data_IF_579572583068
#
_entry.id   IF_579572583068
#
_cell.length_a   1.000
_cell.length_b   1.000
_cell.length_c   1.000
_cell.angle_alpha   90.00
_cell.angle_beta   90.00
_cell.angle_gamma   90.00
#
_symmetry.space_group_name_H-M   'P 1'
#
loop_
_entity.id
_entity.type
_entity.pdbx_description
1 polymer ?
#
# COMPACT_ATOMS: atom_id res chain seq x y z
N UNK A 1 -8.92 -27.46 -3.62
CA UNK A 1 -7.57 -25.94 -3.85
C UNK A 1 -7.95 -25.00 -3.94
N UNK A 2 -7.97 -24.08 -2.65
CA UNK A 2 -8.10 -22.34 -2.11
C UNK A 2 -6.62 -22.63 -0.94
N UNK A 3 -5.32 -22.47 -1.89
CA UNK A 3 -4.51 -21.68 -0.85
C UNK A 3 -4.73 -20.15 -1.15
N UNK A 4 -6.12 -20.38 -0.21
CA UNK A 4 -5.98 -18.64 0.40
C UNK A 4 -4.47 -18.29 1.23
N UNK A 5 -3.17 -18.19 0.36
CA UNK A 5 -2.20 -17.26 1.03
C UNK A 5 -2.88 -16.25 1.43
N UNK A 6 -2.66 -16.37 3.08
CA UNK A 6 -2.93 -15.17 4.24
C UNK A 6 -2.58 -14.11 3.76
N UNK A 7 -3.14 -13.23 3.06
CA UNK A 7 -2.18 -11.55 2.48
C UNK A 7 -2.66 -10.76 3.54
N UNK A 8 -1.83 -10.81 4.52
CA UNK A 8 -2.16 -9.78 5.15
C UNK A 8 -2.20 -8.57 4.91
N UNK A 9 -2.78 -8.40 5.49
CA UNK A 9 -3.41 -6.89 5.29
C UNK A 9 -2.28 -5.90 5.82
N UNK A 10 -1.69 -4.79 5.62
CA UNK A 10 -0.60 -3.64 6.09
C UNK A 10 -0.92 -2.60 5.83
N UNK A 11 0.06 -1.88 7.15
CA UNK A 11 -1.04 -0.35 7.25
C UNK A 11 0.79 0.25 5.83
N UNK A 12 -0.18 1.38 5.47
CA UNK A 12 0.92 1.96 4.38
C UNK A 12 0.53 3.57 4.63
N UNK A 13 1.78 4.35 4.84
CA UNK A 13 1.54 5.91 4.85
C UNK A 13 2.00 6.36 3.19
N UNK A 14 1.22 7.05 2.68
CA UNK A 14 1.05 7.51 1.34
C UNK A 14 1.00 9.23 1.32
N UNK A 15 1.77 9.92 0.41
CA UNK A 15 2.06 11.27 0.71
C UNK A 15 2.17 11.53 -0.85
N UNK A 16 0.99 12.09 -0.87
CA UNK A 16 -0.02 12.84 -2.45
C UNK A 16 1.63 14.07 -2.38
N UNK A 17 1.63 13.55 -4.26
CA UNK A 17 2.76 14.11 -4.60
C UNK A 17 2.46 15.82 -4.98
N UNK A 18 1.08 16.08 -4.90
CA UNK A 18 0.64 17.83 -5.72
C UNK A 18 0.57 18.86 -3.96
N UNK A 19 0.01 18.22 -3.04
CA UNK A 19 -0.25 18.54 -1.89
C UNK A 19 0.87 18.24 -0.53
N UNK A 20 0.97 17.15 -0.34
CA UNK A 20 2.07 16.74 0.78
C UNK A 20 1.14 16.65 1.86
N UNK A 21 0.07 15.81 1.38
CA UNK A 21 -1.05 15.00 2.66
C UNK A 21 -0.57 13.82 2.52
N UNK A 22 -0.26 13.36 3.94
CA UNK A 22 -0.18 12.30 4.43
C UNK A 22 -1.65 11.06 4.64
N UNK A 23 -1.56 10.15 3.88
CA UNK A 23 -2.89 9.42 3.85
C UNK A 23 -2.35 7.74 4.32
N UNK A 24 -3.31 7.91 5.43
CA UNK A 24 -2.60 6.19 6.09
C UNK A 24 -3.74 5.36 5.72
N UNK A 25 -3.51 4.58 4.87
CA UNK A 25 -4.59 3.17 4.44
C UNK A 25 -4.14 2.03 4.75
N UNK A 26 -5.26 0.60 4.54
CA UNK A 26 -4.61 -0.47 4.92
C UNK A 26 -4.54 -0.58 3.75
N UNK A 27 -3.63 -1.74 2.93
CA UNK A 27 -3.36 -2.05 1.78
C UNK A 27 -3.30 -4.09 2.19
N UNK A 28 -4.04 -4.32 0.75
CA UNK A 28 -3.98 -5.76 0.67
C UNK A 28 -3.56 -6.36 -0.51
N UNK A 29 -2.40 -6.77 -0.23
CA UNK A 29 -1.76 -7.09 -1.35
C UNK A 29 -2.37 -8.12 -2.70
N UNK A 30 -3.27 -7.91 -2.79
CA UNK A 30 -4.02 -8.52 -3.58
C UNK A 30 -4.40 -8.04 -4.95
N UNK A 31 -4.08 -6.67 -4.61
CA UNK A 31 -3.45 -5.56 -6.10
C UNK A 31 -2.02 -4.96 -6.20
N UNK A 32 -1.86 -5.11 -7.26
CA UNK A 32 -0.23 -4.69 -7.48
C UNK A 32 -0.01 -2.85 -7.56
N UNK A 33 -1.22 -2.49 -8.34
CA UNK A 33 -1.30 -0.94 -8.00
C UNK A 33 -2.78 -0.86 -7.79
N UNK A 34 -2.99 0.77 -6.89
CA UNK A 34 -4.14 1.07 -6.39
C UNK A 34 -4.26 2.83 -6.79
N UNK A 35 -5.19 2.66 -7.62
CA UNK A 35 -5.26 4.36 -7.97
C UNK A 35 -6.12 4.82 -6.41
N UNK A 36 -5.58 5.89 -6.04
CA UNK A 36 -6.31 6.55 -4.99
C UNK A 36 -6.37 7.93 -4.98
N UNK A 37 -7.26 8.64 -5.06
CA UNK A 37 -7.89 10.04 -5.12
C UNK A 37 -7.87 10.51 -3.40
N UNK A 38 -6.55 11.69 -3.50
CA UNK A 38 -6.17 12.77 -2.43
C UNK A 38 -7.19 13.05 -1.80
N UNK A 39 -7.89 13.26 -0.79
CA UNK A 39 -8.70 13.61 0.01
C UNK A 39 -8.36 15.32 0.32
N UNK A 40 -7.72 15.85 0.38
CA UNK A 40 -7.20 16.97 0.56
C UNK A 40 -6.82 18.09 -0.84
N UNK A 41 -6.73 17.60 -1.64
CA UNK A 41 -6.70 18.39 -3.33
C UNK A 41 -7.25 17.88 -4.25
N UNK A 42 -7.88 16.45 -4.10
CA UNK A 42 -8.38 15.37 -5.51
C UNK A 42 -7.71 15.43 -6.55
N UNK A 43 -6.16 15.32 -6.15
CA UNK A 43 -5.70 14.42 -6.93
C UNK A 43 -5.09 13.06 -7.31
N UNK A 44 -5.18 12.78 -8.09
CA UNK A 44 -4.81 11.15 -8.74
C UNK A 44 -3.68 10.62 -8.35
N UNK A 45 -3.01 9.81 -7.56
CA UNK A 45 -2.08 8.97 -7.59
C UNK A 45 -1.99 7.65 -7.41
N UNK A 46 -0.94 7.16 -8.28
CA UNK A 46 -0.95 5.47 -8.50
C UNK A 46 -0.27 5.16 -7.85
N UNK A 47 -0.46 4.20 -5.91
CA UNK A 47 0.25 3.48 -5.48
C UNK A 47 0.83 2.02 -5.90
N UNK A 48 1.99 1.70 -5.69
CA UNK A 48 2.38 0.38 -6.47
C UNK A 48 3.00 -0.15 -5.44
N UNK A 49 2.55 -1.44 -5.02
CA UNK A 49 2.46 -2.30 -3.88
C UNK A 49 4.03 -3.05 -3.89
N UNK A 50 4.37 -3.23 -5.52
CA UNK A 50 5.82 -3.89 -5.24
C UNK A 50 7.22 -3.91 -4.26
N UNK A 51 7.13 -2.32 -4.17
CA UNK A 51 8.06 -1.94 -3.26
C UNK A 51 8.09 -2.07 -1.77
N UNK A 52 6.59 -2.20 -1.26
CA UNK A 52 5.93 -2.33 0.13
C UNK A 52 5.97 -3.33 0.45
N UNK A 53 5.79 -4.75 -0.39
CA UNK A 53 5.63 -6.01 -0.59
C UNK A 53 7.27 -6.34 0.48
N UNK A 54 8.47 -5.77 -0.66
CA UNK A 54 9.54 -6.29 -0.07
C UNK A 54 10.00 -5.90 1.19
N UNK A 55 9.34 -4.69 1.50
CA UNK A 55 10.07 -3.95 3.10
C UNK A 55 9.09 -4.83 4.24
N UNK A 56 7.92 -4.86 3.94
CA UNK A 56 7.53 -5.92 4.83
C UNK A 56 7.23 -7.39 5.51
N UNK A 57 7.98 -7.88 4.08
CA UNK A 57 8.35 -9.27 3.94
C UNK A 57 9.29 -9.43 4.79
N UNK A 58 10.73 -8.49 4.34
CA UNK A 58 12.01 -8.43 5.37
C UNK A 58 11.93 -7.93 6.50
N UNK A 59 10.86 -7.21 7.02
CA UNK A 59 10.57 -7.13 8.42
C UNK A 59 9.62 -8.41 8.97
N UNK A 60 8.93 -8.87 8.25
CA UNK A 60 8.27 -10.01 8.93
C UNK A 60 9.03 -11.40 8.97
N UNK A 61 10.16 -11.50 8.63
CA UNK A 61 10.96 -12.37 8.96
C UNK A 61 12.03 -11.96 10.02
N UNK A 62 11.93 -12.71 11.31
CA UNK A 62 13.37 -12.48 11.67
C UNK A 62 13.89 -13.84 11.79
N UNK A 63 15.21 -13.16 11.59
CA UNK A 63 16.31 -14.80 11.62
C UNK A 63 16.90 -14.79 13.01
#
# INVERSE_FOLDING_TARGET
MEDSANFISFRAEIECSACHYHLPMMLQPVHMEIPILCPSCGHNLTYVIRSAIRKHLNEAVPV
#
